data_IF_365618433076
#
_entry.id   IF_365618433076
#
_cell.length_a   1.000
_cell.length_b   1.000
_cell.length_c   1.000
_cell.angle_alpha   90.00
_cell.angle_beta   90.00
_cell.angle_gamma   90.00
#
_symmetry.space_group_name_H-M   'P 1'
#
loop_
_entity.id
_entity.type
_entity.pdbx_description
1 polymer ?
#
# COMPACT_ATOMS: atom_id res chain seq x y z
N UNK A 1 5.86 -8.86 16.81
CA UNK A 1 5.07 -9.35 16.32
C UNK A 1 4.91 -8.97 14.44
N UNK A 2 5.42 -10.32 13.56
CA UNK A 2 5.59 -9.57 12.14
C UNK A 2 4.20 -9.35 11.56
N UNK A 3 4.21 -8.28 10.62
CA UNK A 3 2.80 -7.89 10.71
C UNK A 3 2.99 -8.58 9.29
N UNK A 4 1.88 -9.49 8.95
CA UNK A 4 1.99 -10.21 7.84
C UNK A 4 0.69 -9.82 7.07
N UNK A 5 0.42 -9.86 5.56
CA UNK A 5 -0.44 -9.64 5.24
C UNK A 5 -1.49 -10.50 4.37
N UNK A 6 -2.81 -10.18 4.82
CA UNK A 6 -3.72 -11.39 4.15
C UNK A 6 -3.64 -11.78 2.76
N UNK A 7 -3.64 -12.30 1.86
CA UNK A 7 -3.69 -12.31 0.79
C UNK A 7 -5.00 -12.79 0.24
N UNK A 8 -5.90 -13.50 1.37
CA UNK A 8 -7.17 -14.15 0.59
C UNK A 8 -8.34 -12.66 0.29
N UNK A 9 -7.50 -11.75 1.56
CA UNK A 9 -8.20 -10.41 1.23
C UNK A 9 -7.37 -9.54 0.18
N UNK A 10 -8.13 -9.37 -1.37
CA UNK A 10 -7.25 -8.81 -2.41
C UNK A 10 -6.04 -7.91 -1.85
N UNK A 11 -4.71 -7.79 -2.29
CA UNK A 11 -3.98 -6.98 -1.80
C UNK A 11 -3.74 -5.59 -3.23
N UNK A 12 -3.92 -4.37 -3.09
CA UNK A 12 -3.55 -3.48 -3.89
C UNK A 12 -2.95 -2.74 -3.06
N UNK A 13 -1.61 -2.15 -3.20
CA UNK A 13 -0.56 -1.75 -3.22
C UNK A 13 0.37 -0.44 -3.30
N UNK A 14 0.57 0.55 -2.98
CA UNK A 14 1.20 1.67 -3.41
C UNK A 14 2.39 1.45 -2.89
N UNK A 15 3.64 2.20 -3.50
CA UNK A 15 4.76 2.37 -2.76
C UNK A 15 4.96 3.74 -3.33
N UNK A 16 5.30 4.60 -2.10
CA UNK A 16 5.13 5.91 -2.72
C UNK A 16 6.64 6.57 -1.94
N UNK A 17 7.17 7.21 -2.78
CA UNK A 17 9.10 7.87 -2.69
C UNK A 17 9.41 8.23 -3.80
N UNK A 18 10.41 9.13 -3.71
CA UNK A 18 11.75 9.80 -4.72
C UNK A 18 11.94 8.47 -5.13
N UNK A 19 12.86 8.38 -6.49
CA UNK A 19 14.07 7.97 -6.61
C UNK A 19 15.04 6.94 -6.14
N UNK A 20 15.39 6.15 -5.69
CA UNK A 20 16.35 5.80 -4.83
C UNK A 20 15.97 5.59 -3.27
N UNK A 21 14.49 6.12 -2.81
CA UNK A 21 14.63 5.59 -1.52
C UNK A 21 13.75 3.97 -1.13
N UNK A 22 14.51 2.94 -2.11
CA UNK A 22 14.49 1.47 -1.59
C UNK A 22 13.00 0.97 -1.96
N UNK A 23 12.48 1.44 -2.79
CA UNK A 23 10.96 0.70 -3.07
C UNK A 23 11.02 -0.34 -3.50
N UNK A 24 11.99 -1.03 -4.43
CA UNK A 24 12.39 -2.10 -6.01
C UNK A 24 12.80 -2.68 -4.54
N UNK A 25 13.48 -2.65 -3.51
CA UNK A 25 14.18 -3.24 -2.76
C UNK A 25 13.38 -3.79 -1.77
N UNK A 26 12.48 -3.16 -1.27
CA UNK A 26 11.10 -3.38 -0.28
C UNK A 26 10.73 -4.77 -0.53
N UNK A 27 10.09 -4.73 -2.03
CA UNK A 27 9.33 -5.45 -2.60
C UNK A 27 9.95 -6.83 -2.40
N UNK A 28 11.28 -6.95 -2.84
CA UNK A 28 11.75 -7.84 -2.97
C UNK A 28 12.17 -8.65 -1.35
N UNK A 29 12.72 -7.74 -0.10
CA UNK A 29 12.56 -8.21 0.72
C UNK A 29 11.28 -8.43 1.25
N UNK A 30 10.37 -8.03 1.20
CA UNK A 30 8.93 -8.55 1.43
C UNK A 30 8.50 -10.20 1.13
N UNK A 31 8.61 -10.54 -0.20
CA UNK A 31 9.42 -11.55 -0.94
C UNK A 31 9.56 -12.71 0.20
N UNK A 32 11.18 -12.07 0.13
CA UNK A 32 11.98 -13.06 0.62
C UNK A 32 11.36 -13.66 2.28
N UNK A 33 10.85 -12.41 2.95
CA UNK A 33 11.04 -12.75 4.50
C UNK A 33 9.23 -13.50 4.61
N UNK A 34 8.31 -13.57 3.23
CA UNK A 34 7.10 -14.10 2.70
C UNK A 34 5.97 -13.21 4.15
N UNK A 35 6.24 -11.95 3.59
CA UNK A 35 4.92 -11.15 4.16
C UNK A 35 3.89 -11.36 4.05
N UNK A 36 3.84 -11.86 2.79
CA UNK A 36 2.47 -12.17 2.42
C UNK A 36 1.71 -13.79 2.57
N UNK A 37 0.57 -13.81 2.97
CA UNK A 37 0.14 -15.10 3.19
C UNK A 37 -1.52 -15.33 2.76
N UNK A 38 -1.59 -16.40 2.00
CA UNK A 38 -0.91 -17.40 1.37
C UNK A 38 -0.17 -16.82 0.70
N UNK A 39 1.08 -17.13 0.00
CA UNK A 39 2.31 -17.18 -0.56
C UNK A 39 1.37 -16.72 -2.14
N UNK A 40 2.38 -16.13 -3.11
CA UNK A 40 1.83 -15.83 -4.71
C UNK A 40 2.35 -16.84 -5.30
N UNK A 41 1.32 -17.87 -6.33
CA UNK A 41 2.02 -18.89 -6.88
C UNK A 41 2.18 -18.38 -8.01
N UNK A 42 2.04 -17.71 -8.66
CA UNK A 42 3.05 -16.56 -9.51
C UNK A 42 3.05 -15.22 -9.30
N UNK A 43 3.97 -15.15 -10.13
CA UNK A 43 4.35 -13.04 -9.82
C UNK A 43 4.89 -12.57 -10.75
N UNK A 44 4.42 -11.74 -11.65
CA UNK A 44 5.19 -11.14 -12.85
C UNK A 44 5.47 -9.39 -12.25
N UNK A 45 6.48 -9.34 -12.80
CA UNK A 45 6.85 -7.96 -12.67
C UNK A 45 7.37 -7.33 -13.89
N UNK A 46 6.55 -6.27 -13.77
CA UNK A 46 6.27 -5.08 -15.30
C UNK A 46 6.98 -4.30 -14.89
N UNK A 47 8.49 -4.03 -15.70
CA UNK A 47 9.60 -2.73 -15.72
C UNK A 47 9.67 -2.07 -16.51
N UNK A 48 10.48 -1.03 -16.91
CA UNK A 48 10.43 0.37 -17.97
C UNK A 48 12.05 0.62 -17.99
N UNK A 49 12.68 0.03 -17.11
CA UNK A 49 14.25 0.05 -17.10
C UNK A 49 14.56 -1.27 -16.74
N UNK A 50 15.94 -2.18 -17.25
CA UNK A 50 16.38 -3.42 -16.81
C UNK A 50 17.03 -2.70 -15.87
N UNK A 51 17.56 -3.26 -14.55
CA UNK A 51 18.40 -3.31 -13.29
C UNK A 51 18.86 -4.61 -12.88
N UNK A 52 19.58 -4.41 -12.14
CA UNK A 52 20.80 -5.81 -12.17
C UNK A 52 20.06 -6.75 -11.14
N UNK A 53 19.18 -6.44 -10.20
CA UNK A 53 18.31 -6.85 -8.93
C UNK A 53 17.64 -7.85 -9.95
N UNK A 54 17.06 -8.11 -10.98
CA UNK A 54 16.10 -8.39 -12.31
C UNK A 54 16.70 -9.86 -12.59
N UNK A 55 18.38 -10.04 -12.49
CA UNK A 55 19.53 -11.10 -13.58
C UNK A 55 19.63 -12.08 -12.15
N UNK A 56 19.11 -11.38 -11.32
CA UNK A 56 19.53 -12.12 -9.91
C UNK A 56 18.62 -13.89 -9.99
N UNK A 57 18.77 -14.22 -9.82
CA UNK A 57 18.10 -15.78 -9.92
C UNK A 57 17.44 -16.44 -8.51
N UNK A 58 17.33 -15.55 -7.98
CA UNK A 58 17.01 -15.87 -6.14
C UNK A 58 15.40 -16.15 -6.05
N UNK A 59 14.51 -15.78 -7.06
CA UNK A 59 13.31 -15.78 -7.05
C UNK A 59 12.70 -16.77 -8.51
N UNK A 60 13.01 -17.83 -8.94
CA UNK A 60 12.12 -18.74 -9.85
C UNK A 60 10.81 -18.50 -10.17
N UNK A 61 9.96 -18.08 -8.98
CA UNK A 61 8.53 -17.65 -9.24
C UNK A 61 8.19 -16.08 -10.03
N UNK A 62 9.08 -15.75 -10.42
CA UNK A 62 9.19 -14.17 -10.24
C UNK A 62 9.35 -13.87 -12.20
N UNK A 63 8.43 -13.89 -13.21
CA UNK A 63 8.38 -13.45 -14.84
C UNK A 63 9.06 -11.79 -14.88
N UNK A 64 9.62 -11.87 -15.06
CA UNK A 64 9.98 -10.20 -15.84
C UNK A 64 9.71 -9.78 -16.89
N UNK A 65 8.77 -8.59 -16.86
CA UNK A 65 8.33 -8.46 -18.46
C UNK A 65 8.35 -7.01 -18.70
N UNK A 66 9.21 -6.30 -19.33
CA UNK A 66 9.93 -5.22 -20.05
C UNK A 66 7.83 -4.43 -20.76
N UNK A 67 8.15 -3.43 -20.29
CA UNK A 67 7.04 -2.47 -20.58
C UNK A 67 5.47 -3.32 -19.83
N UNK A 68 4.07 -2.47 -19.74
CA UNK A 68 3.05 -2.87 -19.05
C UNK A 68 2.06 -3.99 -20.60
N UNK A 69 1.66 -5.26 -19.80
CA UNK A 69 1.36 -5.69 -21.23
C UNK A 69 -0.33 -6.30 -20.58
N UNK A 70 -1.72 -5.41 -20.59
CA UNK A 70 -2.81 -5.59 -20.75
C UNK A 70 -3.65 -6.83 -20.67
N UNK A 71 -3.07 -7.43 -22.26
CA UNK A 71 -3.47 -8.28 -22.91
C UNK A 71 -2.89 -9.31 -22.25
N UNK A 72 -1.99 -9.81 -21.94
CA UNK A 72 -1.26 -10.90 -21.07
C UNK A 72 -2.22 -11.20 -19.82
N UNK A 73 -2.35 -9.83 -18.92
CA UNK A 73 -3.02 -9.75 -17.84
C UNK A 73 -4.46 -10.27 -17.79
N UNK A 74 -4.69 -10.03 -19.12
CA UNK A 74 -6.31 -10.07 -19.77
C UNK A 74 -6.56 -11.97 -19.75
N UNK A 75 -5.47 -12.33 -19.90
CA UNK A 75 -5.51 -13.82 -20.75
C UNK A 75 -5.21 -14.67 -19.15
N UNK A 76 -4.79 -14.63 -18.13
CA UNK A 76 -4.46 -14.78 -17.00
C UNK A 76 -5.84 -15.35 -16.92
N UNK A 77 -5.38 -16.89 -16.35
CA UNK A 77 -6.88 -17.71 -15.61
C UNK A 77 -7.54 -17.13 -14.78
N UNK A 78 -8.66 -17.28 -14.77
CA UNK A 78 -9.48 -17.07 -12.77
C UNK A 78 -9.84 -18.78 -12.80
N UNK A 79 -8.96 -19.41 -12.60
CA UNK A 79 -8.59 -21.02 -11.46
C UNK A 79 -8.28 -20.95 -10.23
N UNK A 80 -8.21 -19.68 -9.50
CA UNK A 80 -8.31 -19.97 -8.34
C UNK A 80 -6.40 -19.34 -8.25
N UNK A 81 -5.99 -19.42 -8.80
CA UNK A 81 -4.56 -18.74 -8.68
C UNK A 81 -4.42 -17.45 -8.05
N UNK A 82 -2.94 -17.33 -7.07
CA UNK A 82 -3.07 -16.29 -6.13
C UNK A 82 -2.00 -15.48 -6.56
N UNK A 83 -2.29 -14.51 -7.83
CA UNK A 83 -1.32 -13.71 -8.86
C UNK A 83 -1.10 -12.45 -8.08
N UNK A 84 0.78 -12.64 -8.37
CA UNK A 84 0.85 -10.79 -7.91
C UNK A 84 1.62 -10.03 -9.53
N UNK A 85 0.83 -8.95 -9.46
CA UNK A 85 1.23 -8.07 -10.59
C UNK A 85 2.07 -6.65 -9.85
N UNK A 86 3.54 -6.82 -10.56
CA UNK A 86 4.25 -5.80 -9.35
C UNK A 86 4.31 -4.77 -10.77
N UNK A 87 4.25 -3.29 -10.82
CA UNK A 87 4.53 -2.24 -11.61
C UNK A 87 5.22 -1.28 -11.52
N UNK A 88 6.49 -1.30 -11.96
CA UNK A 88 8.22 -0.65 -11.51
C UNK A 88 8.14 0.72 -12.73
N UNK A 89 8.20 1.64 -12.05
CA UNK A 89 8.26 3.13 -12.99
C UNK A 89 7.09 3.27 -14.00
N UNK A 90 6.29 2.44 -14.20
CA UNK A 90 5.07 2.48 -15.06
C UNK A 90 4.24 3.83 -14.74
N UNK A 91 4.06 4.46 -13.48
CA UNK A 91 2.86 4.97 -12.63
C UNK A 91 2.28 6.02 -13.85
N UNK A 92 3.24 6.88 -14.28
CA UNK A 92 2.43 7.66 -15.52
C UNK A 92 1.73 6.76 -16.41
N UNK A 93 2.08 6.16 -16.86
CA UNK A 93 1.03 4.87 -18.34
C UNK A 93 -0.11 4.09 -17.58
N UNK A 94 -0.09 3.59 -16.33
CA UNK A 94 -1.18 3.02 -15.76
C UNK A 94 -1.99 3.86 -15.28
N UNK A 95 -1.47 4.93 -14.46
CA UNK A 95 -2.49 5.47 -13.88
C UNK A 95 -3.25 6.36 -15.00
N UNK A 96 -3.01 6.42 -15.94
CA UNK A 96 -3.87 6.92 -17.57
C UNK A 96 -4.79 5.97 -17.76
N UNK A 97 -4.42 4.72 -17.60
CA UNK A 97 -5.17 3.55 -18.39
C UNK A 97 -6.78 3.35 -17.62
N UNK A 98 -7.76 3.19 -18.45
CA UNK A 98 -8.75 1.96 -18.03
C UNK A 98 -8.69 0.72 -17.80
N UNK A 99 -7.48 0.17 -18.28
CA UNK A 99 -7.20 -0.99 -17.96
C UNK A 99 -6.84 -1.41 -16.41
N UNK A 100 -5.90 -0.27 -16.17
CA UNK A 100 -5.72 -0.45 -14.87
C UNK A 100 -6.43 -0.17 -14.05
N UNK A 101 -7.75 0.98 -14.02
CA UNK A 101 -8.76 1.07 -13.25
C UNK A 101 -9.62 -0.23 -13.43
N UNK A 102 -9.73 -0.96 -14.27
CA UNK A 102 -10.60 -1.99 -14.20
C UNK A 102 -10.11 -3.28 -13.90
N UNK A 103 -8.52 -3.46 -13.33
CA UNK A 103 -7.84 -4.02 -12.60
C UNK A 103 -8.10 -3.82 -11.26
N UNK A 104 -7.76 -2.12 -11.04
CA UNK A 104 -8.09 -1.95 -9.66
C UNK A 104 -9.16 -1.87 -9.10
N UNK A 105 -10.49 -1.91 -9.67
CA UNK A 105 -11.41 -2.33 -9.18
C UNK A 105 -12.07 -3.67 -8.86
N UNK A 106 -12.09 -4.45 -10.52
CA UNK A 106 -12.56 -5.30 -10.53
C UNK A 106 -11.57 -6.87 -10.44
N UNK A 107 -10.70 -6.86 -9.99
CA UNK A 107 -9.45 -7.64 -10.09
C UNK A 107 -9.37 -8.36 -9.14
N UNK A 108 -10.21 -8.55 -7.86
CA UNK A 108 -10.52 -9.09 -6.66
C UNK A 108 -11.46 -10.63 -7.49
N UNK A 109 -11.76 -10.43 -8.31
CA UNK A 109 -12.70 -11.70 -8.48
C UNK A 109 -11.86 -12.95 -9.47
N UNK A 110 -10.29 -12.27 -9.48
CA UNK A 110 -9.64 -13.16 -10.50
C UNK A 110 -8.61 -13.08 -9.56
N UNK A 111 -8.70 -13.08 -7.92
CA UNK A 111 -7.28 -13.09 -7.05
C UNK A 111 -6.03 -11.99 -7.69
N UNK A 112 -6.40 -11.21 -8.62
CA UNK A 112 -5.09 -10.37 -8.92
C UNK A 112 -4.53 -9.45 -7.89
N UNK A 113 -3.76 -9.85 -6.99
CA UNK A 113 -3.03 -8.65 -6.31
C UNK A 113 -2.15 -7.47 -7.11
N UNK A 114 -2.23 -6.50 -6.40
CA UNK A 114 -0.97 -5.79 -7.10
C UNK A 114 0.11 -4.74 -6.22
N UNK A 115 1.09 -4.63 -6.58
CA UNK A 115 1.98 -3.47 -6.19
C UNK A 115 2.43 -2.69 -7.45
N UNK A 116 2.09 -0.94 -6.98
CA UNK A 116 2.59 -0.37 -7.95
C UNK A 116 3.57 0.70 -7.10
N UNK A 117 4.15 1.52 -8.13
CA UNK A 117 5.64 2.09 -7.13
C UNK A 117 5.77 3.32 -7.85
N UNK A 118 5.15 4.39 -7.39
CA UNK A 118 4.76 6.06 -7.64
C UNK A 118 6.00 6.90 -6.86
N UNK A 119 5.76 8.14 -8.04
CA UNK A 119 7.21 9.20 -7.33
C UNK A 119 6.41 10.09 -6.39
N UNK A 120 4.92 10.55 -6.65
CA UNK A 120 4.06 11.13 -6.12
C UNK A 120 2.98 10.32 -5.49
N UNK A 121 2.49 10.95 -4.10
CA UNK A 121 1.32 10.09 -3.13
C UNK A 121 -0.27 10.66 -4.32
N UNK A 122 -0.36 11.44 -4.79
CA UNK A 122 -1.57 11.67 -6.06
C UNK A 122 -0.79 12.32 -7.18
N UNK A 123 -2.11 11.19 -7.85
CA UNK A 123 -2.32 11.38 -9.15
C UNK A 123 -3.02 12.51 -9.52
N UNK A 124 -2.74 13.33 -10.80
CA UNK A 124 -3.81 14.44 -11.08
C UNK A 124 -4.88 14.28 -12.30
N UNK A 125 -4.29 12.80 -13.03
CA UNK A 125 -5.53 12.39 -13.47
C UNK A 125 -6.92 12.30 -12.52
N UNK A 126 -8.51 12.06 -13.04
CA UNK A 126 -9.87 11.29 -12.55
C UNK A 126 -9.49 9.87 -11.95
N UNK A 127 -8.81 9.81 -13.50
CA UNK A 127 -8.52 8.08 -13.55
C UNK A 127 -7.46 7.41 -11.90
N UNK A 128 -6.43 8.56 -11.78
CA UNK A 128 -5.48 7.81 -11.16
C UNK A 128 -6.37 8.03 -9.40
N UNK A 129 -6.85 8.98 -9.24
CA UNK A 129 -7.79 9.46 -7.86
C UNK A 129 -8.22 8.18 -7.56
N UNK A 130 -9.62 7.36 -8.97
CA UNK A 130 -10.06 6.35 -8.20
C UNK A 130 -9.07 4.89 -8.36
N UNK A 131 -8.11 4.95 -9.08
CA UNK A 131 -7.47 3.85 -8.76
C UNK A 131 -7.00 3.50 -7.45
N UNK A 132 -6.37 5.04 -6.55
CA UNK A 132 -5.70 5.28 -5.61
C UNK A 132 -6.66 4.84 -4.16
N UNK A 133 -7.90 5.16 -4.66
CA UNK A 133 -9.07 4.90 -3.65
C UNK A 133 -8.82 3.50 -3.78
N UNK A 134 -8.77 2.51 -4.16
CA UNK A 134 -8.76 1.04 -4.41
C UNK A 134 -7.34 0.62 -3.76
N UNK A 135 -6.55 1.64 -3.22
CA UNK A 135 -5.46 1.09 -2.32
C UNK A 135 -6.39 0.25 -1.01
N UNK A 136 -5.63 -0.76 -0.48
CA UNK A 136 -5.60 -1.37 0.45
C UNK A 136 -4.39 -1.30 1.72
N UNK A 137 -3.42 -0.84 0.73
CA UNK A 137 -2.17 -0.85 1.53
C UNK A 137 -1.58 0.90 1.13
N UNK A 138 -1.10 1.63 2.06
CA UNK A 138 0.37 2.42 1.05
C UNK A 138 1.55 2.60 1.98
N UNK A 139 2.48 2.69 1.73
CA UNK A 139 3.68 2.39 1.74
C UNK A 139 4.16 3.98 1.53
N UNK A 140 4.47 4.49 2.30
CA UNK A 140 5.57 6.04 2.62
C UNK A 140 6.78 6.22 2.73
N UNK A 141 7.61 6.03 2.27
CA UNK A 141 8.97 6.84 2.29
C UNK A 141 9.46 8.05 2.41
N UNK A 142 10.61 8.22 2.66
CA UNK A 142 10.80 9.72 2.98
C UNK A 142 10.91 10.17 1.57
N UNK A 143 10.63 11.43 1.71
CA UNK A 143 9.99 12.21 0.22
C UNK A 143 10.37 13.71 1.31
N UNK A 144 11.85 14.30 1.64
CA UNK A 144 11.74 16.00 1.87
C UNK A 144 11.45 17.01 1.28
N UNK A 145 10.94 17.16 -0.17
CA UNK A 145 10.35 17.97 -0.90
C UNK A 145 8.77 17.83 -1.39
N UNK A 146 8.10 17.01 -0.45
CA UNK A 146 6.65 17.31 -0.56
C UNK A 146 5.67 16.52 0.59
N UNK A 147 6.29 17.09 1.63
CA UNK A 147 5.08 16.84 2.98
C UNK A 147 4.20 17.57 2.73
N UNK A 148 3.60 18.29 2.18
CA UNK A 148 2.54 18.81 1.67
C UNK A 148 1.30 17.40 1.17
N UNK A 149 1.80 16.61 0.25
CA UNK A 149 1.04 15.32 0.23
C UNK A 149 0.45 14.81 1.48
N UNK A 150 1.06 14.76 2.38
CA UNK A 150 1.03 13.75 3.39
C UNK A 150 0.45 14.60 4.26
N UNK A 151 0.02 15.67 4.73
CA UNK A 151 -1.07 16.35 5.18
C UNK A 151 -2.00 16.13 4.70
N UNK A 152 -2.51 16.33 3.44
CA UNK A 152 -3.67 16.04 2.57
C UNK A 152 -3.90 14.78 2.95
N UNK A 153 -2.97 13.65 3.10
CA UNK A 153 -3.46 12.39 3.18
C UNK A 153 -4.35 11.85 4.53
N UNK A 154 -3.63 12.90 5.82
CA UNK A 154 -3.85 12.53 7.03
C UNK A 154 -5.02 13.41 6.82
N UNK A 155 -5.62 14.66 6.35
CA UNK A 155 -6.89 15.06 6.36
C UNK A 155 -8.06 13.91 5.69
N UNK A 156 -7.35 13.06 4.55
CA UNK A 156 -8.54 12.56 4.15
C UNK A 156 -8.58 11.37 4.98
N UNK A 157 -7.91 10.51 6.06
CA UNK A 157 -7.49 9.36 6.38
C UNK A 157 -7.93 9.73 7.97
N UNK A 158 -8.84 10.91 8.37
CA UNK A 158 -9.09 11.98 9.51
C UNK A 158 -7.81 11.57 10.85
N UNK A 159 -6.93 11.76 10.31
CA UNK A 159 -5.82 11.22 11.37
C UNK A 159 -4.71 12.84 11.32
N UNK A 160 -5.12 13.85 11.82
CA UNK A 160 -3.55 14.66 12.19
C UNK A 160 -2.47 14.37 12.57
N UNK A 161 -2.14 13.16 13.17
CA UNK A 161 -0.85 12.93 13.93
C UNK A 161 -0.34 12.57 12.86
N UNK A 162 -0.75 12.07 11.33
CA UNK A 162 0.23 11.03 10.38
C UNK A 162 1.57 11.89 10.05
N UNK A 163 1.40 13.17 10.28
CA UNK A 163 2.68 13.48 9.84
C UNK A 163 3.24 13.91 10.57
N UNK A 164 3.40 13.82 12.17
CA UNK A 164 4.34 13.88 13.34
C UNK A 164 5.00 11.83 12.96
N UNK A 165 3.76 10.91 12.66
CA UNK A 165 4.61 9.73 12.79
C UNK A 165 5.40 9.43 11.76
N UNK A 166 5.01 9.91 10.55
CA UNK A 166 5.70 10.16 9.13
C UNK A 166 7.34 10.53 9.38
N UNK A 167 7.03 11.32 9.95
CA UNK A 167 8.76 12.17 10.45
C UNK A 167 9.53 11.49 11.39
N UNK A 168 8.81 11.22 12.40
CA UNK A 168 9.32 10.02 13.63
C UNK A 168 10.19 8.78 12.92
N UNK A 169 9.30 8.02 11.74
CA UNK A 169 9.99 7.48 11.38
C UNK A 169 10.76 7.67 10.21
N UNK A 170 10.85 8.60 9.18
CA UNK A 170 11.75 9.21 8.04
C UNK A 170 13.07 9.42 8.69
N UNK A 171 12.61 10.02 9.94
CA UNK A 171 14.36 11.16 9.50
C UNK A 171 15.13 9.91 10.74
N UNK A 172 14.44 8.66 11.66
CA UNK A 172 15.60 8.05 11.80
C UNK A 172 16.28 6.94 11.59
N UNK A 173 16.12 6.63 10.50
CA UNK A 173 16.86 5.46 10.13
C UNK A 173 16.49 6.15 7.89
N UNK A 174 17.92 5.56 7.56
CA UNK A 174 17.91 4.77 5.89
C UNK A 174 16.75 4.13 5.48
N UNK A 175 15.85 4.44 4.20
CA UNK A 175 14.90 3.57 3.87
C UNK A 175 13.88 3.29 4.82
N UNK A 176 13.82 3.90 5.56
CA UNK A 176 12.31 3.61 6.84
C UNK A 176 11.03 4.28 5.96
N UNK A 177 9.85 3.03 6.28
CA UNK A 177 8.81 3.59 5.19
C UNK A 177 7.53 3.60 6.42
N UNK A 178 6.64 4.65 6.26
CA UNK A 178 5.57 4.37 7.44
C UNK A 178 4.67 2.92 6.39
N UNK A 179 4.34 2.61 6.49
CA UNK A 179 2.76 1.58 6.24
C UNK A 179 1.41 1.86 6.84
N UNK A 180 0.80 1.92 5.95
CA UNK A 180 -0.50 2.26 6.43
C UNK A 180 -1.63 1.31 5.95
N UNK A 181 -2.52 0.51 6.46
CA UNK A 181 -3.42 -0.71 5.96
C UNK A 181 -4.60 -0.05 6.11
N UNK A 182 -5.07 -0.06 5.28
CA UNK A 182 -6.64 0.28 4.81
C UNK A 182 -7.70 -0.53 4.18
N UNK A 183 -6.80 -2.30 4.75
CA UNK A 183 -8.01 -2.90 4.70
C UNK A 183 -9.32 -3.20 6.14
N UNK A 184 -10.43 -3.33 5.69
CA UNK A 184 -11.57 -3.20 6.44
C UNK A 184 -11.55 -4.11 7.71
N UNK A 185 -10.57 -4.99 7.50
CA UNK A 185 -10.58 -6.11 8.63
C UNK A 185 -9.70 -5.44 9.61
N UNK A 186 -8.84 -4.59 9.16
CA UNK A 186 -7.88 -4.65 10.48
C UNK A 186 -8.01 -3.88 11.49
N UNK A 187 -7.95 -4.05 12.59
CA UNK A 187 -8.00 -3.45 14.07
C UNK A 187 -7.37 -1.73 13.95
N UNK A 188 -7.98 -1.12 14.27
CA UNK A 188 -6.92 0.42 14.31
C UNK A 188 -5.89 0.34 14.96
N UNK A 189 -5.62 -0.60 15.96
CA UNK A 189 -4.07 -0.56 16.55
C UNK A 189 -3.20 -0.65 15.75
N UNK A 190 -3.41 -1.59 15.15
CA UNK A 190 -2.73 -2.51 13.58
C UNK A 190 -2.43 -1.44 12.58
N UNK A 191 -2.72 -0.59 12.07
CA UNK A 191 -3.58 0.39 10.91
C UNK A 191 -2.45 1.16 10.53
N UNK A 192 -1.19 1.68 11.67
CA UNK A 192 0.04 2.25 11.14
C UNK A 192 1.02 1.77 11.90
N UNK A 193 1.92 1.63 10.88
CA UNK A 193 3.25 1.14 11.41
C UNK A 193 4.69 0.94 11.12
N UNK A 194 5.76 1.38 11.29
CA UNK A 194 7.04 1.18 11.35
C UNK A 194 7.35 0.39 10.36
N UNK A 195 6.99 0.12 9.19
CA UNK A 195 7.29 -1.05 7.80
C UNK A 195 6.81 -2.40 8.19
N UNK A 196 7.06 -3.47 7.77
CA UNK A 196 6.66 -5.14 7.97
C UNK A 196 6.85 -5.99 9.01
N UNK A 197 7.86 -4.89 9.29
CA UNK A 197 8.34 -6.04 10.74
C UNK A 197 8.18 -4.66 11.68
N UNK A 198 7.48 -4.29 12.04
CA UNK A 198 7.28 -2.97 12.64
C UNK A 198 7.67 -3.26 14.40
N UNK A 199 8.73 -2.35 14.52
CA UNK A 199 9.14 -2.33 15.50
C UNK A 199 8.18 -1.04 16.49
N UNK A 200 7.30 -0.55 15.79
CA UNK A 200 6.30 0.60 16.20
C UNK A 200 4.90 0.47 15.61
N UNK A 201 4.38 0.42 16.30
CA UNK A 201 2.63 0.90 15.78
C UNK A 201 2.34 2.05 16.26
N UNK A 202 1.50 2.63 15.97
CA UNK A 202 0.76 4.47 15.75
C UNK A 202 -0.75 4.16 16.01
N UNK A 203 -1.12 4.73 17.45
CA UNK A 203 -2.87 5.08 17.47
C UNK A 203 -2.88 6.27 17.28
N UNK A 204 -4.23 6.54 16.53
CA UNK A 204 -4.55 7.98 15.84
C UNK A 204 -5.32 8.35 17.61
N UNK A 205 -5.23 9.19 18.24
CA UNK A 205 -6.07 10.18 19.47
C UNK A 205 -7.37 9.89 18.50
N UNK A 206 -8.50 9.35 19.64
CA UNK A 206 -9.69 9.44 19.13
C UNK A 206 -10.01 11.06 19.24
N UNK A 207 -10.46 11.66 19.09
CA UNK A 207 -11.75 13.05 19.75
C UNK A 207 -13.04 11.92 20.06
N UNK A 208 -13.46 12.44 21.73
CA UNK A 208 -14.22 11.91 22.29
C UNK A 208 -15.48 12.00 21.43
N UNK A 209 -16.66 11.90 21.00
CA UNK A 209 -17.66 11.08 20.38
C UNK A 209 -19.03 11.97 21.23
N UNK A 210 -19.28 12.89 21.17
CA UNK A 210 -20.36 13.56 22.27
C UNK A 210 -21.26 12.96 21.80
N UNK A 211 -22.05 12.13 22.37
CA UNK A 211 -23.43 11.54 21.63
C UNK A 211 -24.69 12.29 22.35
N UNK A 212 -25.11 13.68 22.10
CA UNK A 212 -25.94 13.88 22.14
C UNK A 212 -27.11 12.73 22.40
N UNK A 213 -27.52 12.61 23.60
CA UNK A 213 -29.00 11.99 23.59
C UNK A 213 -30.30 12.94 24.21
N UNK A 214 -31.23 13.29 23.42
CA UNK A 214 -32.15 13.61 23.00
C UNK A 214 -32.84 13.89 24.63
N UNK A 215 -32.46 15.07 25.15
CA UNK A 215 -33.54 15.86 26.19
C UNK A 215 -33.72 14.78 27.49
N UNK A 216 -32.82 14.45 28.29
CA UNK A 216 -33.56 13.95 29.89
C UNK A 216 -31.67 13.46 30.70
N UNK A 217 -30.93 13.07 30.02
CA UNK A 217 -29.68 12.90 30.93
C UNK A 217 -28.33 12.91 29.81
N UNK A 218 -27.67 13.99 30.51
CA UNK A 218 -25.98 13.94 29.20
C UNK A 218 -25.10 13.09 30.29
N UNK A 219 -24.96 11.72 29.90
CA UNK A 219 -24.24 11.04 30.87
C UNK A 219 -23.01 11.33 29.81
N UNK A 220 -21.71 11.71 29.83
CA UNK A 220 -20.44 11.75 29.57
C UNK A 220 -19.94 9.95 29.91
N UNK A 221 -20.02 9.20 28.83
CA UNK A 221 -19.32 8.10 28.96
C UNK A 221 -17.77 7.77 28.21
N UNK A 222 -17.25 8.14 29.40
CA UNK A 222 -15.78 7.99 29.66
C UNK A 222 -14.99 6.59 29.34
N UNK A 223 -15.19 5.82 28.29
CA UNK A 223 -14.39 4.64 28.57
C UNK A 223 -12.92 4.92 28.12
N UNK A 224 -12.60 4.56 29.67
CA UNK A 224 -11.06 4.54 29.99
C UNK A 224 -11.20 2.84 30.26
N UNK A 225 -9.73 2.56 28.57
CA UNK A 225 -9.72 0.95 28.44
C UNK A 225 -7.93 1.08 28.81
N UNK A 226 -8.05 0.60 30.46
CA UNK A 226 -6.91 0.17 30.98
C UNK A 226 -5.79 -0.77 30.26
#
# INVERSE_FOLDING_TARGET
MDKRIDTNSRVFMSLVGPSGCGKTHLIFEMLRHKVFKPAFDKVFYFYQHDQPIFHNNEFETIEYVQGVNFDMINQLPADGTNYLLIFDDSCEEICRSKEFQMLATAGRHRKLNVIYIKHNLFHKSPLGRDIELQNTHIVLFKNPRDINQIKVLAKQLGVSELTDWYHEIADNEPYAHLLIDLTPKTVESLRYSSGFEPTKFFLPKRKAKVTVLDDVQTKLLYTEDT
#
